data_IF_069459400983
#
_entry.id   IF_069459400983
#
_cell.length_a   1.000
_cell.length_b   1.000
_cell.length_c   1.000
_cell.angle_alpha   90.00
_cell.angle_beta   90.00
_cell.angle_gamma   90.00
#
_symmetry.space_group_name_H-M   'P 1'
#
loop_
_entity.id
_entity.type
_entity.pdbx_description
1 polymer ?
#
# COMPACT_ATOMS: atom_id res chain seq x y z
N UNK A 1 -1.21 -3.72 -20.96
CA UNK A 1 -1.99 -3.45 -19.32
C UNK A 1 -3.05 -2.75 -19.36
N UNK A 2 -3.81 -2.07 -20.37
CA UNK A 2 -5.43 -1.84 -20.49
C UNK A 2 -5.86 -3.45 -20.37
N UNK A 3 -6.05 -3.63 -21.14
CA UNK A 3 -6.90 -5.21 -20.96
C UNK A 3 -7.07 -5.88 -19.63
N UNK A 4 -6.08 -5.91 -18.68
CA UNK A 4 -6.45 -6.47 -17.32
C UNK A 4 -7.16 -5.40 -16.50
N UNK A 5 -7.53 -4.03 -16.34
CA UNK A 5 -8.01 -3.31 -15.70
C UNK A 5 -9.98 -3.09 -16.32
N UNK A 6 -9.82 -3.61 -18.10
CA UNK A 6 -10.70 -3.52 -18.41
C UNK A 6 -11.78 -4.95 -17.85
N UNK A 7 -11.03 -5.86 -17.96
CA UNK A 7 -11.42 -7.27 -17.36
C UNK A 7 -11.98 -6.88 -16.23
N UNK A 8 -11.32 -6.39 -15.21
CA UNK A 8 -11.50 -6.39 -13.73
C UNK A 8 -12.96 -4.97 -13.71
N UNK A 9 -12.80 -4.07 -14.53
CA UNK A 9 -14.22 -3.00 -14.13
C UNK A 9 -15.17 -3.75 -14.89
N UNK A 10 -15.49 -4.54 -15.88
CA UNK A 10 -16.24 -5.14 -16.44
C UNK A 10 -16.76 -6.25 -15.47
N UNK A 11 -15.76 -7.26 -14.75
CA UNK A 11 -16.10 -7.99 -13.86
C UNK A 11 -16.68 -7.21 -12.56
N UNK A 12 -16.87 -6.44 -12.19
CA UNK A 12 -16.94 -5.53 -10.74
C UNK A 12 -18.57 -4.62 -11.28
N UNK A 13 -18.68 -4.60 -12.33
CA UNK A 13 -20.06 -4.03 -12.75
C UNK A 13 -21.11 -5.00 -13.23
N UNK A 14 -20.26 -6.11 -13.37
CA UNK A 14 -21.16 -7.63 -13.45
C UNK A 14 -21.73 -7.67 -11.98
N UNK A 15 -20.90 -8.21 -11.03
CA UNK A 15 -20.68 -8.27 -9.60
C UNK A 15 -21.93 -7.44 -8.44
N UNK A 16 -21.25 -6.19 -8.33
CA UNK A 16 -21.59 -5.59 -7.92
C UNK A 16 -23.41 -5.23 -7.10
N UNK A 17 -24.51 -5.65 -8.49
CA UNK A 17 -25.55 -5.34 -8.86
C UNK A 17 -26.01 -7.00 -7.95
N UNK A 18 -25.42 -8.03 -7.93
CA UNK A 18 -26.01 -9.49 -7.34
C UNK A 18 -24.58 -10.14 -6.19
N UNK A 19 -23.75 -9.21 -5.70
CA UNK A 19 -23.52 -9.50 -4.75
C UNK A 19 -24.49 -8.92 -3.47
N UNK A 20 -24.47 -10.12 -2.87
CA UNK A 20 -25.07 -10.19 -1.16
C UNK A 20 -24.52 -8.79 -0.31
N UNK A 21 -25.29 -8.33 0.25
CA UNK A 21 -25.10 -6.74 1.09
C UNK A 21 -23.87 -7.74 2.20
N UNK A 22 -23.88 -8.14 2.38
CA UNK A 22 -23.11 -8.87 3.71
C UNK A 22 -21.64 -9.45 3.11
N UNK A 23 -21.73 -9.84 2.11
CA UNK A 23 -20.51 -9.86 1.28
C UNK A 23 -19.78 -9.05 0.64
N UNK A 24 -20.44 -7.67 0.09
CA UNK A 24 -20.27 -6.38 -0.04
C UNK A 24 -19.35 -5.87 0.54
N UNK A 25 -20.09 -5.67 2.12
CA UNK A 25 -19.35 -5.08 3.07
C UNK A 25 -18.48 -5.90 3.61
N UNK A 26 -17.58 -7.05 3.88
CA UNK A 26 -16.80 -7.53 4.32
C UNK A 26 -15.78 -7.34 3.17
N UNK A 27 -15.75 -7.66 2.29
CA UNK A 27 -14.95 -7.35 1.38
C UNK A 27 -14.49 -5.86 1.04
N UNK A 28 -15.43 -4.98 1.17
CA UNK A 28 -14.86 -3.70 0.72
C UNK A 28 -14.31 -3.32 1.99
N UNK A 29 -14.85 -3.92 3.03
CA UNK A 29 -14.18 -2.91 4.48
C UNK A 29 -12.30 -3.37 4.63
N UNK A 30 -12.36 -4.63 4.22
CA UNK A 30 -11.15 -5.29 3.81
C UNK A 30 -10.38 -4.61 2.95
N UNK A 31 -10.50 -4.39 2.17
CA UNK A 31 -10.25 -3.48 0.57
C UNK A 31 -9.63 -2.59 0.99
N UNK A 32 -10.70 -1.49 2.22
CA UNK A 32 -10.58 -0.23 2.60
C UNK A 32 -9.60 0.08 3.69
N UNK A 33 -9.52 -1.27 3.89
CA UNK A 33 -8.84 -1.17 5.84
C UNK A 33 -7.26 -1.19 4.86
N UNK A 34 -7.00 -2.45 3.97
CA UNK A 34 -5.62 -2.53 3.40
C UNK A 34 -4.93 -1.24 2.80
N UNK A 35 -6.23 -0.62 2.12
CA UNK A 35 -5.71 1.11 1.53
C UNK A 35 -5.38 1.89 2.79
N UNK A 36 -5.63 1.76 3.47
CA UNK A 36 -5.81 2.64 4.45
C UNK A 36 -4.60 2.46 5.79
N UNK A 37 -4.27 1.53 5.56
CA UNK A 37 -2.84 0.93 6.25
C UNK A 37 -1.62 1.46 5.41
N UNK A 38 -1.74 1.01 3.97
CA UNK A 38 -0.88 1.95 2.76
C UNK A 38 -0.73 3.03 2.72
N UNK A 39 -1.38 3.96 2.55
CA UNK A 39 -1.38 5.23 2.33
C UNK A 39 -0.92 5.99 3.95
N UNK A 40 -1.46 5.46 5.20
CA UNK A 40 -0.50 5.87 6.52
C UNK A 40 0.20 5.44 6.35
N UNK A 41 1.34 4.36 5.94
CA UNK A 41 2.80 4.02 6.21
C UNK A 41 3.27 4.91 4.93
N UNK A 42 2.98 5.39 3.65
CA UNK A 42 3.54 5.97 2.84
C UNK A 42 3.38 7.35 3.35
N UNK A 43 2.37 7.80 3.72
CA UNK A 43 2.53 9.15 4.78
C UNK A 43 3.50 9.51 5.48
N UNK A 44 3.47 8.44 6.15
CA UNK A 44 4.56 8.19 7.90
C UNK A 44 6.31 8.31 6.98
N UNK A 45 6.31 7.80 5.86
CA UNK A 45 7.83 7.49 4.98
C UNK A 45 8.04 8.88 4.50
N UNK A 46 7.41 9.35 3.95
CA UNK A 46 7.51 10.48 3.16
C UNK A 46 7.32 12.16 4.19
N UNK A 47 7.15 11.61 5.14
CA UNK A 47 7.03 12.88 6.21
C UNK A 47 8.35 12.57 6.90
N UNK A 48 8.89 11.10 7.09
CA UNK A 48 10.51 11.28 7.74
C UNK A 48 11.32 11.44 6.86
N UNK A 49 10.56 11.04 5.79
CA UNK A 49 11.72 11.58 4.66
C UNK A 49 12.05 13.11 4.67
N UNK A 50 11.30 13.35 4.54
CA UNK A 50 11.78 14.86 4.08
C UNK A 50 11.93 15.49 5.54
N UNK A 51 11.35 15.08 6.86
CA UNK A 51 12.30 15.81 8.03
C UNK A 51 13.71 15.63 8.22
N UNK A 52 14.28 14.41 7.41
CA UNK A 52 15.60 14.14 7.33
C UNK A 52 16.09 14.71 6.92
N UNK A 53 15.88 14.81 5.13
CA UNK A 53 16.02 15.75 4.67
C UNK A 53 16.51 17.26 4.87
N UNK A 54 15.14 17.73 5.98
CA UNK A 54 15.43 19.54 6.16
C UNK A 54 16.21 19.38 7.11
N UNK A 55 16.34 18.56 8.24
CA UNK A 55 17.53 18.20 8.88
C UNK A 55 18.92 18.56 8.74
N UNK A 56 19.12 17.81 7.84
CA UNK A 56 20.57 17.33 6.78
C UNK A 56 20.47 18.84 5.74
N UNK A 57 19.71 19.68 5.52
CA UNK A 57 19.84 20.78 4.81
C UNK A 57 20.28 22.01 5.67
N UNK A 58 19.63 22.37 6.92
CA UNK A 58 19.64 22.91 7.71
C UNK A 58 21.41 23.42 8.65
N UNK A 59 22.06 21.63 8.45
CA UNK A 59 23.29 21.24 8.87
C UNK A 59 24.20 21.62 8.06
N UNK A 60 23.82 21.85 6.66
CA UNK A 60 25.10 21.86 5.80
C UNK A 60 25.14 23.82 5.12
N UNK A 61 23.71 24.38 5.32
CA UNK A 61 23.71 25.53 5.24
C UNK A 61 24.93 26.42 6.26
N UNK A 62 26.36 26.88 5.54
CA UNK A 62 27.48 27.13 5.96
C UNK A 62 28.54 25.87 6.47
N UNK A 63 28.21 25.03 5.83
CA UNK A 63 29.56 24.07 5.62
C UNK A 63 29.95 24.02 4.62
N UNK A 64 31.28 23.97 4.25
CA UNK A 64 32.22 23.41 2.95
C UNK A 64 31.61 22.65 2.54
N UNK A 65 31.29 22.47 1.27
CA UNK A 65 30.88 21.41 0.42
C UNK A 65 32.08 20.20 0.18
N UNK A 66 32.34 19.40 0.94
CA UNK A 66 33.10 18.40 0.60
C UNK A 66 32.77 16.95 0.57
N UNK A 67 33.55 15.98 0.55
CA UNK A 67 32.84 14.63 0.32
C UNK A 67 33.08 14.15 1.22
N UNK A 68 33.41 14.73 2.71
CA UNK A 68 32.74 14.36 4.20
C UNK A 68 31.47 14.87 4.60
N UNK A 69 30.84 15.74 4.22
CA UNK A 69 29.80 16.27 4.38
C UNK A 69 28.87 15.04 3.69
N UNK A 70 28.98 14.77 1.72
CA UNK A 70 28.24 14.27 1.51
C UNK A 70 28.22 12.39 1.80
N UNK A 71 29.19 12.05 2.37
CA UNK A 71 29.47 10.88 3.22
C UNK A 71 28.30 10.47 4.63
N UNK A 72 27.93 12.38 5.32
CA UNK A 72 27.32 12.28 6.52
C UNK A 72 26.17 12.05 5.79
N UNK A 73 25.63 12.82 4.73
CA UNK A 73 24.11 13.01 4.24
C UNK A 73 23.73 11.33 3.50
N UNK A 74 25.27 10.92 3.45
CA UNK A 74 24.36 8.92 2.84
C UNK A 74 24.23 8.23 4.35
N UNK A 75 24.89 8.57 5.02
CA UNK A 75 24.78 7.19 6.32
C UNK A 75 23.69 7.95 7.31
N UNK A 76 22.85 9.18 7.90
CA UNK A 76 22.31 9.43 7.92
C UNK A 76 20.99 8.99 7.00
N UNK A 77 20.62 9.55 5.88
CA UNK A 77 19.81 8.74 4.83
C UNK A 77 19.93 7.17 5.27
N UNK A 78 20.71 6.35 4.74
CA UNK A 78 20.60 4.81 5.23
C UNK A 78 20.54 4.51 6.84
N UNK A 79 20.28 5.30 7.77
CA UNK A 79 20.21 4.72 9.06
C UNK A 79 18.16 5.42 9.25
N UNK A 80 17.97 6.53 8.82
CA UNK A 80 16.95 6.56 8.50
C UNK A 80 15.76 6.14 7.75
N UNK A 81 16.40 5.25 6.66
CA UNK A 81 16.17 3.83 5.68
C UNK A 81 15.33 2.64 6.41
N UNK A 82 16.64 2.39 6.99
CA UNK A 82 17.04 1.57 7.88
C UNK A 82 15.92 0.74 9.06
N UNK A 83 15.34 2.24 9.87
CA UNK A 83 14.44 2.47 10.20
C UNK A 83 12.97 2.23 9.85
N UNK A 84 13.04 2.39 8.67
CA UNK A 84 11.66 2.18 7.93
C UNK A 84 11.75 1.13 7.64
N UNK A 85 12.81 0.56 7.03
CA UNK A 85 12.72 -0.81 6.47
C UNK A 85 12.20 -1.74 8.06
N UNK A 86 12.69 -1.61 8.97
CA UNK A 86 11.87 -2.37 9.70
C UNK A 86 10.83 -2.65 10.40
N UNK A 87 10.03 -1.66 10.01
CA UNK A 87 8.68 -1.22 9.79
C UNK A 87 7.70 -1.37 9.02
N UNK A 88 8.61 -1.60 7.72
CA UNK A 88 7.81 -2.10 6.83
C UNK A 88 6.88 -3.05 6.61
N UNK A 89 7.69 -4.52 7.29
CA UNK A 89 6.67 -5.84 7.70
C UNK A 89 5.56 -5.40 8.44
N UNK A 90 5.38 -5.04 9.40
CA UNK A 90 4.53 -4.96 10.64
C UNK A 90 3.46 -4.06 9.28
N UNK A 91 3.70 -2.91 8.21
CA UNK A 91 2.34 -2.29 7.98
C UNK A 91 2.16 -3.39 6.78
N UNK A 92 3.22 -4.14 5.94
CA UNK A 92 2.62 -4.85 4.24
C UNK A 92 2.32 -5.80 4.53
N UNK A 93 2.41 -6.46 5.39
CA UNK A 93 1.86 -7.97 5.51
C UNK A 93 0.20 -7.39 6.10
N UNK A 94 0.09 -6.67 7.16
CA UNK A 94 -1.56 -6.87 7.47
C UNK A 94 -2.10 -5.71 6.32
N UNK A 95 -1.72 -4.98 5.46
CA UNK A 95 -2.34 -4.46 4.11
C UNK A 95 -2.54 -5.80 3.39
N UNK A 96 -1.82 -6.27 3.08
CA UNK A 96 -1.64 -7.33 2.04
C UNK A 96 -2.65 -8.44 2.51
N UNK A 97 -2.58 -9.00 3.50
CA UNK A 97 -3.63 -10.23 4.20
C UNK A 97 -5.06 -9.46 4.10
N UNK A 98 -5.30 -7.98 4.58
CA UNK A 98 -6.82 -7.63 4.17
C UNK A 98 -6.91 -7.30 2.72
N UNK A 99 -5.69 -6.72 1.90
CA UNK A 99 -6.31 -6.82 0.65
C UNK A 99 -6.32 -8.10 0.03
N UNK A 100 -5.60 -9.23 0.06
CA UNK A 100 -5.44 -9.94 -0.83
C UNK A 100 -6.81 -10.66 -0.47
N UNK A 101 -7.39 -10.99 1.11
CA UNK A 101 -8.13 -11.55 1.42
C UNK A 101 -9.47 -10.91 1.07
N UNK A 102 -9.78 -9.35 0.93
CA UNK A 102 -11.06 -9.11 0.49
C UNK A 102 -11.14 -9.69 -1.04
N UNK A 103 -10.08 -9.49 -1.86
CA UNK A 103 -10.32 -9.88 -2.90
C UNK A 103 -10.74 -11.27 -3.50
N UNK A 104 -9.92 -12.46 -2.48
CA UNK A 104 -10.38 -13.80 -2.34
C UNK A 104 -11.87 -14.01 -2.24
N UNK A 105 -12.52 -12.95 -1.23
CA UNK A 105 -13.69 -12.73 -0.53
C UNK A 105 -14.57 -12.77 -1.94
N UNK A 106 -14.06 -11.68 -2.74
CA UNK A 106 -15.15 -11.67 -3.86
C UNK A 106 -15.18 -12.67 -5.28
N UNK A 107 -13.38 -13.07 -5.20
CA UNK A 107 -13.42 -14.26 -6.27
C UNK A 107 -13.88 -15.20 -6.25
N UNK A 108 -14.10 -15.90 -4.59
CA UNK A 108 -14.78 -17.20 -4.51
C UNK A 108 -16.54 -17.13 -4.75
N UNK A 109 -16.94 -15.77 -4.21
CA UNK A 109 -18.21 -15.51 -4.43
C UNK A 109 -18.71 -15.89 -5.53
N UNK A 110 -17.91 -15.16 -6.86
CA UNK A 110 -18.03 -15.23 -8.21
C UNK A 110 -18.09 -16.34 -8.59
N UNK A 111 -17.03 -17.41 -8.05
CA UNK A 111 -16.83 -18.70 -8.98
C UNK A 111 -17.96 -19.43 -8.60
N UNK A 112 -18.09 -19.31 -7.46
CA UNK A 112 -19.61 -20.23 -6.39
C UNK A 112 -20.73 -19.81 -7.86
N UNK A 113 -20.78 -18.42 -7.24
CA UNK A 113 -22.24 -18.19 -8.62
C UNK A 113 -21.80 -18.41 -10.30
N UNK A 114 -20.73 -18.45 -10.82
CA UNK A 114 -20.65 -19.08 -11.83
C UNK A 114 -20.51 -20.56 -12.12
N UNK A 115 -20.50 -21.28 -11.22
CA UNK A 115 -20.86 -22.64 -11.44
C UNK A 115 -22.05 -23.20 -10.72
N UNK A 116 -22.64 -22.39 -10.09
CA UNK A 116 -24.21 -22.40 -9.80
C UNK A 116 -25.14 -22.15 -11.28
N UNK A 117 -24.95 -21.20 -12.15
CA UNK A 117 -25.31 -21.20 -13.63
C UNK A 117 -25.15 -21.59 -14.12
N UNK A 118 -23.70 -22.89 -14.53
CA UNK A 118 -23.16 -23.60 -15.24
C UNK A 118 -23.68 -24.90 -15.23
N UNK A 119 -24.42 -25.18 -13.56
CA UNK A 119 -25.21 -26.30 -13.65
C UNK A 119 -27.03 -26.32 -13.89
#
# INVERSE_FOLDING_TARGET
MVAGYAGVIAFWSSLVHRLPQVIFFLAGALIISSLVIFIVWELFKMISSNLAIRRIQSSIEGAQAGPETMQRFQAAIQESSATGAKLWPWFMIPAVITGVGGGLVLLSYFVFRLVEQAI
#
